data_IF_874725228673
#
_entry.id   IF_874725228673
#
_cell.length_a   1.000
_cell.length_b   1.000
_cell.length_c   1.000
_cell.angle_alpha   90.00
_cell.angle_beta   90.00
_cell.angle_gamma   90.00
#
_symmetry.space_group_name_H-M   'P 1'
#
loop_
_entity.id
_entity.type
_entity.pdbx_description
1 polymer ?
#
# COMPACT_ATOMS: atom_id res chain seq x y z
N UNK A 1 4.29 34.15 -28.10
CA UNK A 1 4.94 32.44 -27.80
C UNK A 1 5.24 32.87 -26.43
N UNK A 2 4.45 32.16 -25.64
CA UNK A 2 4.58 32.15 -24.29
C UNK A 2 5.97 31.57 -23.88
N UNK A 3 6.92 32.34 -23.51
CA UNK A 3 8.08 31.89 -22.96
C UNK A 3 7.44 31.01 -21.58
N UNK A 4 8.07 29.82 -21.70
CA UNK A 4 7.76 29.23 -20.28
C UNK A 4 8.97 29.62 -19.19
N UNK A 5 8.35 30.08 -18.06
CA UNK A 5 8.94 30.49 -17.15
C UNK A 5 10.03 29.50 -17.14
N UNK A 6 9.97 28.54 -17.11
CA UNK A 6 10.98 27.15 -16.83
C UNK A 6 11.57 26.57 -18.36
N UNK A 7 12.29 26.39 -18.06
CA UNK A 7 13.33 25.53 -19.11
C UNK A 7 12.42 24.50 -19.64
N UNK A 8 12.18 23.72 -20.92
CA UNK A 8 11.34 22.57 -20.98
C UNK A 8 11.77 21.50 -19.93
N UNK A 9 13.38 20.66 -20.00
CA UNK A 9 14.35 20.12 -19.73
C UNK A 9 13.57 19.93 -18.11
N UNK A 10 13.23 21.23 -17.06
CA UNK A 10 13.00 21.36 -16.00
C UNK A 10 11.57 20.81 -15.64
N UNK A 11 10.58 21.11 -16.96
CA UNK A 11 9.12 20.46 -16.90
C UNK A 11 9.14 19.31 -17.18
N UNK A 12 10.02 18.55 -18.06
CA UNK A 12 9.95 17.12 -18.50
C UNK A 12 10.63 16.30 -17.24
N UNK A 13 11.40 16.81 -15.98
CA UNK A 13 12.02 16.27 -14.85
C UNK A 13 10.60 16.16 -13.99
N UNK A 14 9.92 17.43 -13.69
CA UNK A 14 9.17 17.70 -13.05
C UNK A 14 8.02 16.19 -13.20
N UNK A 15 7.55 16.88 -14.74
CA UNK A 15 6.44 15.51 -15.15
C UNK A 15 6.64 13.61 -14.66
N UNK A 16 7.69 13.73 -14.85
CA UNK A 16 8.62 12.64 -15.06
C UNK A 16 8.61 11.78 -13.53
N UNK A 17 8.87 12.93 -12.53
CA UNK A 17 8.56 12.98 -11.41
C UNK A 17 6.96 12.67 -10.72
N UNK A 18 6.39 13.54 -11.12
CA UNK A 18 4.91 13.52 -10.31
C UNK A 18 4.19 12.02 -11.39
N UNK A 19 4.70 11.74 -12.40
CA UNK A 19 3.90 10.24 -13.12
C UNK A 19 4.49 9.36 -12.31
N UNK A 20 5.68 9.02 -11.45
CA UNK A 20 6.30 8.13 -10.51
C UNK A 20 5.18 8.31 -9.41
N UNK A 21 5.30 9.19 -8.82
CA UNK A 21 4.72 9.86 -7.19
C UNK A 21 3.36 9.64 -7.05
N UNK A 22 2.31 9.28 -8.44
CA UNK A 22 1.37 9.41 -8.52
C UNK A 22 0.87 7.82 -9.08
N UNK A 23 1.69 7.34 -9.19
CA UNK A 23 2.07 5.83 -9.30
C UNK A 23 0.99 5.49 -10.72
N UNK A 24 1.43 6.24 -11.95
CA UNK A 24 0.87 6.32 -13.11
C UNK A 24 1.19 5.13 -14.17
N UNK A 25 0.34 4.20 -14.24
CA UNK A 25 0.75 3.19 -14.98
C UNK A 25 1.96 2.75 -15.70
N UNK A 26 2.41 4.08 -16.27
CA UNK A 26 3.35 4.38 -17.53
C UNK A 26 4.89 4.67 -16.82
N UNK A 27 4.88 5.19 -15.47
CA UNK A 27 5.56 6.07 -15.30
C UNK A 27 6.67 6.82 -15.45
N UNK A 28 5.86 7.87 -16.38
CA UNK A 28 6.48 8.36 -17.19
C UNK A 28 7.84 8.11 -18.50
N UNK A 29 7.95 6.75 -18.80
CA UNK A 29 9.07 6.35 -19.46
C UNK A 29 9.04 6.79 -20.78
N UNK A 30 7.64 7.73 -21.17
CA UNK A 30 7.79 8.25 -22.38
C UNK A 30 8.33 9.60 -22.46
N UNK A 31 8.97 10.39 -21.58
CA UNK A 31 9.67 11.10 -21.13
C UNK A 31 10.94 11.01 -20.98
N UNK A 32 11.83 9.71 -21.04
CA UNK A 32 12.84 9.58 -20.80
C UNK A 32 13.19 9.99 -22.02
N UNK A 33 13.14 9.50 -22.98
CA UNK A 33 13.52 9.91 -24.87
C UNK A 33 13.77 11.49 -24.68
N UNK A 34 12.56 11.84 -24.14
CA UNK A 34 12.57 13.63 -24.29
C UNK A 34 13.96 14.42 -23.55
N UNK A 35 14.21 13.63 -22.10
CA UNK A 35 15.29 14.29 -21.40
C UNK A 35 16.61 14.25 -22.26
N UNK A 36 16.60 13.17 -22.46
CA UNK A 36 18.28 12.50 -23.35
C UNK A 36 18.34 13.69 -24.33
N UNK A 37 17.40 14.10 -25.46
CA UNK A 37 17.25 14.85 -26.45
C UNK A 37 17.74 16.15 -25.87
N UNK A 38 17.33 16.85 -24.44
CA UNK A 38 17.75 18.13 -23.33
C UNK A 38 18.76 18.02 -23.00
N UNK A 39 19.57 16.83 -23.27
CA UNK A 39 21.35 16.87 -22.33
C UNK A 39 20.86 16.27 -21.32
N UNK A 40 19.96 15.81 -20.49
CA UNK A 40 19.92 16.05 -18.84
C UNK A 40 20.48 14.39 -18.84
N UNK A 41 21.30 14.77 -17.53
CA UNK A 41 22.29 13.84 -17.82
C UNK A 41 21.77 12.37 -16.48
N UNK A 42 22.64 11.13 -16.83
CA UNK A 42 21.63 9.70 -16.06
C UNK A 42 21.38 9.99 -14.53
N UNK A 43 22.43 10.97 -13.85
CA UNK A 43 22.98 10.78 -12.40
C UNK A 43 21.29 12.11 -11.98
N UNK A 44 21.00 13.12 -12.86
CA UNK A 44 19.93 13.54 -12.56
C UNK A 44 18.56 12.97 -12.67
N UNK A 45 18.47 12.55 -13.93
CA UNK A 45 17.09 11.62 -14.32
C UNK A 45 16.80 10.12 -12.73
N UNK A 46 18.43 9.53 -12.42
CA UNK A 46 18.45 8.63 -11.41
C UNK A 46 17.75 9.29 -10.35
N UNK A 47 18.23 10.73 -9.43
CA UNK A 47 18.07 11.16 -8.33
C UNK A 47 16.57 11.85 -8.37
N UNK A 48 16.18 12.26 -9.51
CA UNK A 48 14.64 12.65 -9.72
C UNK A 48 13.31 11.12 -9.43
N UNK A 49 14.02 10.54 -10.06
CA UNK A 49 13.24 8.75 -9.63
C UNK A 49 13.28 8.14 -8.63
N UNK A 50 14.27 8.49 -7.52
CA UNK A 50 14.65 8.19 -6.40
C UNK A 50 14.27 8.92 -5.31
N UNK A 51 13.79 10.57 -5.74
CA UNK A 51 13.06 11.25 -5.07
C UNK A 51 11.32 10.54 -4.89
N UNK A 52 10.81 10.82 -6.00
CA UNK A 52 9.97 10.39 -6.60
C UNK A 52 9.21 9.18 -5.76
N UNK A 53 10.25 8.12 -6.24
CA UNK A 53 9.99 6.42 -5.50
C UNK A 53 9.68 7.04 -3.84
N UNK A 54 10.67 7.43 -3.32
CA UNK A 54 10.35 8.13 -1.79
C UNK A 54 9.03 8.42 -1.64
N UNK A 55 8.58 9.27 -1.84
CA UNK A 55 7.09 10.03 -1.79
C UNK A 55 6.29 9.41 -1.73
N UNK A 56 5.79 8.12 -2.62
CA UNK A 56 5.22 7.58 -3.17
C UNK A 56 4.99 6.42 -2.34
N UNK A 57 6.23 5.95 -1.90
CA UNK A 57 5.89 4.38 -0.93
C UNK A 57 5.71 5.01 0.98
N UNK A 58 6.49 6.22 0.77
CA UNK A 58 6.07 7.06 2.47
C UNK A 58 4.56 7.40 2.19
N UNK A 59 4.21 7.74 1.19
CA UNK A 59 2.58 8.22 0.95
C UNK A 59 1.63 6.90 0.83
N UNK A 60 2.08 5.75 0.92
CA UNK A 60 1.59 4.61 0.33
C UNK A 60 1.05 4.20 1.53
N UNK A 61 2.57 3.81 2.77
CA UNK A 61 2.81 3.49 3.62
C UNK A 61 1.73 4.20 4.88
N UNK A 62 1.75 5.87 4.47
CA UNK A 62 0.74 6.16 5.57
C UNK A 62 -0.80 6.14 5.38
N UNK A 63 -1.31 5.63 3.89
CA UNK A 63 -2.27 5.32 3.52
C UNK A 63 -2.52 4.45 4.71
N UNK A 64 -2.10 3.35 4.44
CA UNK A 64 -2.36 2.08 4.42
C UNK A 64 -2.47 1.80 6.40
N UNK A 65 -0.94 2.48 7.17
CA UNK A 65 -1.57 2.74 8.49
C UNK A 65 -3.05 3.39 9.05
N UNK A 66 -3.64 4.84 7.88
CA UNK A 66 -4.82 4.78 8.41
C UNK A 66 -5.69 3.80 8.23
N UNK A 67 -5.74 3.45 6.92
CA UNK A 67 -7.03 2.05 6.74
C UNK A 67 -6.61 1.42 7.67
N UNK A 68 -5.78 0.42 8.30
CA UNK A 68 -5.13 -0.54 9.41
C UNK A 68 -5.96 0.39 10.89
N UNK A 69 -5.74 1.20 10.69
CA UNK A 69 -6.22 2.00 12.23
C UNK A 69 -8.12 2.30 12.25
N UNK A 70 -8.16 2.61 11.06
CA UNK A 70 -9.88 2.51 11.05
C UNK A 70 -10.36 1.03 10.71
N UNK A 71 -9.82 0.11 10.53
CA UNK A 71 -10.20 -1.27 10.47
C UNK A 71 -9.88 -1.72 11.61
N UNK A 72 -9.12 -1.49 12.32
CA UNK A 72 -8.91 -1.91 13.73
C UNK A 72 -10.20 -1.54 15.01
N UNK A 73 -10.53 0.16 14.43
CA UNK A 73 -11.24 0.95 15.43
C UNK A 73 -13.27 0.05 15.16
N UNK A 74 -13.26 -0.18 13.38
CA UNK A 74 -14.80 -0.66 12.98
C UNK A 74 -14.95 -2.24 13.75
N UNK A 75 -13.72 -3.16 13.85
CA UNK A 75 -13.07 -4.37 14.77
C UNK A 75 -12.36 -4.51 15.68
N UNK A 76 -13.26 -3.85 16.79
CA UNK A 76 -11.52 -3.68 17.97
C UNK A 76 -11.35 -4.71 18.45
N UNK A 77 -9.88 -6.02 18.61
CA UNK A 77 -10.09 -6.79 19.29
C UNK A 77 -11.38 -6.91 20.56
N UNK A 78 -11.96 -8.03 20.50
CA UNK A 78 -13.06 -8.23 21.61
C UNK A 78 -12.32 -8.37 23.22
N UNK A 79 -12.48 -7.80 23.89
CA UNK A 79 -11.61 -7.58 25.15
C UNK A 79 -10.89 -8.94 25.44
N UNK A 80 -9.50 -8.67 25.61
CA UNK A 80 -9.19 -9.80 26.33
C UNK A 80 -9.76 -10.14 27.36
N UNK A 81 -10.87 -11.14 27.01
CA UNK A 81 -11.27 -12.21 28.10
C UNK A 81 -10.11 -13.56 27.76
N UNK A 82 -9.50 -13.70 28.76
CA UNK A 82 -8.95 -14.60 28.86
C UNK A 82 -9.49 -15.89 27.58
N UNK A 83 -8.51 -16.51 27.42
CA UNK A 83 -8.86 -17.78 26.64
C UNK A 83 -9.41 -18.82 27.84
N UNK A 84 -10.67 -18.87 28.25
CA UNK A 84 -11.26 -19.71 29.08
C UNK A 84 -10.37 -20.88 29.13
N UNK A 85 -9.48 -21.48 29.80
CA UNK A 85 -9.07 -22.72 29.96
C UNK A 85 -10.63 -23.87 29.18
N UNK A 86 -10.02 -24.18 27.98
CA UNK A 86 -11.30 -25.77 27.79
C UNK A 86 -10.94 -26.46 29.04
N UNK A 87 -11.90 -26.79 29.85
CA UNK A 87 -11.56 -27.74 30.80
C UNK A 87 -11.28 -29.12 29.64
N UNK A 88 -10.54 -29.50 29.35
CA UNK A 88 -10.52 -31.16 28.98
C UNK A 88 -10.72 -31.98 29.90
N UNK A 89 -12.43 -31.95 30.13
CA UNK A 89 -13.40 -33.21 30.60
C UNK A 89 -13.00 -34.34 29.85
N UNK A 90 -12.41 -35.68 30.20
CA UNK A 90 -12.13 -36.63 29.85
C UNK A 90 -13.74 -37.39 29.41
N UNK A 91 -13.33 -37.80 28.28
CA UNK A 91 -14.45 -38.19 27.24
C UNK A 91 -15.50 -38.57 27.48
N UNK A 92 -16.55 -38.05 26.14
CA UNK A 92 -17.60 -38.74 25.73
C UNK A 92 -18.42 -38.60 24.14
N UNK A 93 -18.33 -39.32 23.62
CA UNK A 93 -17.78 -38.66 22.11
C UNK A 93 -19.76 -39.13 21.65
N UNK A 94 -21.15 -38.54 22.25
CA UNK A 94 -22.01 -38.70 21.78
C UNK A 94 -22.59 -37.87 22.57
N UNK A 95 -23.91 -36.70 21.90
CA UNK A 95 -24.76 -36.18 22.96
C UNK A 95 -25.79 -36.18 21.97
N UNK A 96 -26.84 -36.58 22.75
CA UNK A 96 -28.58 -37.34 22.96
C UNK A 96 -28.86 -36.51 21.69
N UNK A 97 -29.86 -37.32 20.38
CA UNK A 97 -30.69 -36.28 20.07
C UNK A 97 -31.94 -35.89 20.62
N UNK A 98 -32.97 -35.06 20.47
CA UNK A 98 -34.12 -34.69 20.91
C UNK A 98 -35.07 -35.65 21.00
N UNK A 99 -35.04 -37.13 20.21
CA UNK A 99 -36.24 -38.48 20.99
C UNK A 99 -35.32 -39.04 21.67
N UNK A 100 -34.34 -38.73 22.02
CA UNK A 100 -34.24 -39.62 23.54
C UNK A 100 -33.54 -40.90 23.26
N UNK A 101 -32.80 -41.26 22.24
CA UNK A 101 -32.25 -42.50 21.50
C UNK A 101 -30.29 -42.73 21.95
N UNK A 102 -30.16 -43.17 22.73
CA UNK A 102 -28.58 -43.49 22.88
C UNK A 102 -27.85 -44.13 21.54
N UNK A 103 -26.77 -43.49 21.23
CA UNK A 103 -25.93 -43.52 19.94
C UNK A 103 -25.36 -45.43 20.14
N UNK A 104 -25.85 -46.24 19.40
CA UNK A 104 -25.10 -47.32 19.14
C UNK A 104 -25.82 -48.10 17.55
#
# INVERSE_FOLDING_TARGET
>A
MTHSVLHPSIVALVSLASNIAANHPNQGLCQLDKLKEFGVSEEQIDLVVEIARHIRDESAKKLDDKFDQAFKACFPPEGGETLSTIPVAGGACCTPTPSGKSCC
#
